data_IF_107290962605
#
_entry.id   IF_107290962605
#
_cell.length_a   1.000
_cell.length_b   1.000
_cell.length_c   1.000
_cell.angle_alpha   90.00
_cell.angle_beta   90.00
_cell.angle_gamma   90.00
#
_symmetry.space_group_name_H-M   'P 1'
#
loop_
_entity.id
_entity.type
_entity.pdbx_description
1 polymer ?
#
# COMPACT_ATOMS: atom_id res chain seq x y z
N UNK A 1 19.18 4.11 -8.21
CA UNK A 1 18.52 3.48 -8.85
C UNK A 1 16.97 2.64 -8.67
N UNK A 2 15.77 3.65 -9.08
CA UNK A 2 14.80 3.51 -8.42
C UNK A 2 14.16 2.33 -9.58
N UNK A 3 13.33 1.26 -8.87
CA UNK A 3 12.81 -0.02 -9.97
C UNK A 3 11.60 0.66 -10.00
N UNK A 4 10.66 1.04 -10.87
CA UNK A 4 9.38 1.40 -11.41
C UNK A 4 9.00 -0.14 -11.91
N UNK A 5 8.00 -0.80 -11.71
CA UNK A 5 7.40 -1.54 -12.00
C UNK A 5 5.99 -0.73 -12.24
N UNK A 6 5.84 -0.84 -14.14
CA UNK A 6 4.03 -0.80 -14.74
C UNK A 6 3.67 -1.60 -15.05
N UNK A 7 2.92 -2.00 -14.92
CA UNK A 7 2.12 -3.28 -15.21
C UNK A 7 0.69 -2.81 -15.31
N UNK A 8 0.32 -3.06 -16.63
CA UNK A 8 -1.20 -2.68 -17.27
C UNK A 8 -2.10 -3.85 -16.82
N UNK A 9 -3.76 -3.42 -16.46
CA UNK A 9 -4.35 -4.81 -16.74
C UNK A 9 -4.24 -5.02 -15.06
N UNK A 10 -5.68 -5.06 -14.11
CA UNK A 10 -6.30 -5.54 -13.19
C UNK A 10 -4.86 -6.14 -11.76
N UNK A 11 -3.75 -5.55 -12.06
CA UNK A 11 -2.52 -5.82 -11.16
C UNK A 11 -2.72 -4.68 -10.18
N UNK A 12 -2.26 -5.12 -8.95
CA UNK A 12 -1.09 -4.60 -8.03
C UNK A 12 -0.12 -3.91 -8.95
N UNK A 13 -0.07 -2.22 -8.36
CA UNK A 13 1.10 -2.16 -8.79
C UNK A 13 2.38 -1.76 -7.44
N UNK A 14 3.30 -2.45 -7.17
CA UNK A 14 4.62 -2.52 -6.28
C UNK A 14 5.50 -1.43 -6.65
N UNK A 15 5.22 -0.32 -5.42
CA UNK A 15 6.46 0.39 -5.13
C UNK A 15 7.13 0.02 -4.02
N UNK A 16 8.67 0.22 -4.35
CA UNK A 16 10.06 -0.66 -3.34
C UNK A 16 9.92 0.94 -3.08
N UNK A 17 10.24 0.90 -1.45
CA UNK A 17 11.14 2.40 -0.91
C UNK A 17 12.16 1.74 -0.84
N UNK A 18 13.32 2.21 -1.02
CA UNK A 18 14.67 1.66 -0.53
C UNK A 18 15.53 2.60 0.21
N UNK A 19 14.60 2.54 1.40
CA UNK A 19 14.96 3.22 2.64
C UNK A 19 15.09 2.31 3.62
N UNK A 20 16.29 1.27 3.96
CA UNK A 20 16.49 0.64 4.79
C UNK A 20 16.08 -0.39 5.19
N UNK A 21 14.36 -0.40 5.30
CA UNK A 21 14.33 -1.97 5.93
C UNK A 21 12.75 -1.73 4.41
N UNK A 22 12.41 -2.91 4.53
CA UNK A 22 12.31 -3.43 3.39
C UNK A 22 10.35 -3.39 3.34
N UNK A 23 10.01 -1.96 3.62
CA UNK A 23 8.88 -1.71 3.67
C UNK A 23 8.32 -1.71 2.49
N UNK A 24 7.20 -2.48 1.94
CA UNK A 24 6.42 -2.69 0.59
C UNK A 24 5.17 -2.02 0.43
N UNK A 25 4.80 -1.09 -0.58
CA UNK A 25 3.64 -0.41 -0.57
C UNK A 25 3.13 -0.97 -1.70
N UNK A 26 1.94 -1.99 -1.68
CA UNK A 26 0.98 -2.39 -2.71
C UNK A 26 -0.03 -1.44 -3.09
N UNK A 27 -0.26 -0.59 -4.53
CA UNK A 27 -1.09 0.14 -4.93
C UNK A 27 -2.16 -0.40 -5.60
N UNK A 28 -3.12 -0.22 -5.35
CA UNK A 28 -4.30 -1.21 -6.16
C UNK A 28 -5.42 0.39 -6.45
N UNK A 29 -5.78 0.17 -8.19
CA UNK A 29 -6.98 0.74 -8.44
C UNK A 29 -8.15 -0.15 -8.54
N UNK A 30 -9.51 0.79 -7.67
CA UNK A 30 -11.07 0.18 -7.58
C UNK A 30 -11.87 1.00 -7.90
N UNK A 31 -11.55 1.66 -9.16
CA UNK A 31 -12.62 2.70 -9.47
C UNK A 31 -13.75 2.22 -9.40
N UNK A 32 -14.46 0.77 -9.37
CA UNK A 32 -15.65 0.38 -9.84
C UNK A 32 -15.82 -0.05 -8.65
N UNK A 33 -15.13 -0.57 -7.55
CA UNK A 33 -15.60 -1.01 -5.99
C UNK A 33 -15.82 -2.21 -6.02
N UNK A 34 -15.35 -3.22 -6.91
CA UNK A 34 -14.82 -4.66 -7.06
C UNK A 34 -14.20 -5.25 -6.09
N UNK A 35 -13.46 -4.82 -5.35
CA UNK A 35 -12.68 -5.44 -4.27
C UNK A 35 -13.21 -5.19 -2.82
N UNK A 36 -13.60 -6.47 -2.44
CA UNK A 36 -13.71 -6.72 -0.68
C UNK A 36 -13.37 -6.90 0.15
N UNK A 37 -13.87 -6.98 1.34
CA UNK A 37 -12.87 -6.61 2.73
C UNK A 37 -12.30 -8.40 2.33
N UNK A 38 -13.00 -9.40 1.76
CA UNK A 38 -12.76 -11.03 1.81
C UNK A 38 -11.43 -11.22 1.15
N UNK A 39 -11.24 -10.55 -0.61
CA UNK A 39 -10.27 -10.61 -1.08
C UNK A 39 -9.41 -10.01 -0.99
N UNK A 40 -9.43 -9.01 -0.04
CA UNK A 40 -7.89 -8.07 0.51
C UNK A 40 -7.23 -9.01 1.85
N UNK A 41 -8.68 -9.56 2.47
CA UNK A 41 -7.74 -10.40 4.01
C UNK A 41 -7.29 -12.07 2.88
N UNK A 42 -8.05 -12.53 1.56
CA UNK A 42 -6.91 -13.24 1.07
C UNK A 42 -5.96 -13.20 0.31
N UNK A 43 -5.57 -11.86 -0.25
CA UNK A 43 -4.26 -11.23 -0.31
C UNK A 43 -3.44 -11.12 0.95
N UNK A 44 -4.18 -10.43 1.91
CA UNK A 44 -2.89 -10.61 3.21
C UNK A 44 -2.37 -11.96 3.80
N UNK A 45 -3.18 -12.92 3.36
CA UNK A 45 -2.81 -14.48 4.23
C UNK A 45 -2.33 -14.74 2.82
N UNK A 46 -2.19 -14.40 1.79
CA UNK A 46 -1.24 -15.31 0.63
C UNK A 46 -0.05 -14.61 0.68
N UNK A 47 0.35 -13.17 1.25
CA UNK A 47 1.90 -12.56 1.12
C UNK A 47 1.98 -13.15 2.52
N UNK A 48 1.24 -13.21 3.62
CA UNK A 48 1.77 -13.52 5.17
C UNK A 48 2.30 -15.06 4.99
N UNK A 49 1.95 -16.07 4.71
CA UNK A 49 2.11 -17.40 4.08
C UNK A 49 3.39 -17.69 3.22
N UNK A 50 3.67 -16.21 1.98
CA UNK A 50 5.36 -16.48 1.71
C UNK A 50 6.03 -15.77 2.39
N UNK A 51 6.06 -14.91 3.17
CA UNK A 51 6.92 -13.88 4.39
C UNK A 51 6.11 -13.58 5.44
N UNK A 52 5.92 -14.21 6.31
CA UNK A 52 5.27 -13.82 7.24
C UNK A 52 5.70 -12.02 8.30
N UNK A 53 7.39 -12.39 7.87
CA UNK A 53 8.16 -11.36 8.48
C UNK A 53 7.95 -10.02 7.99
N UNK A 54 7.24 -10.19 6.13
CA UNK A 54 7.18 -8.87 5.56
C UNK A 54 6.17 -7.90 5.97
N UNK A 55 7.02 -6.15 6.27
CA UNK A 55 6.60 -5.26 6.51
C UNK A 55 5.72 -4.71 5.11
N UNK A 56 4.31 -4.69 4.78
CA UNK A 56 3.83 -3.68 3.96
C UNK A 56 2.69 -3.24 4.31
N UNK A 57 2.69 -2.18 3.08
CA UNK A 57 0.64 -1.69 3.35
C UNK A 57 0.37 -1.92 2.16
N UNK A 58 -0.92 -1.44 2.14
CA UNK A 58 -2.15 -1.44 0.66
C UNK A 58 -2.37 0.01 0.56
N UNK A 59 -1.88 0.40 -0.47
CA UNK A 59 -2.91 2.34 -0.90
C UNK A 59 -4.11 1.11 -1.90
N UNK A 60 -5.06 1.63 -1.48
CA UNK A 60 -6.21 1.43 -2.30
C UNK A 60 -7.13 2.55 -2.64
N UNK A 61 -7.39 2.76 -3.92
CA UNK A 61 -7.55 4.03 -4.57
C UNK A 61 -9.01 3.44 -5.11
N UNK A 62 -10.05 4.07 -4.30
CA UNK A 62 -11.47 3.41 -4.46
C UNK A 62 -12.38 4.91 -4.55
N UNK A 63 -13.86 4.18 -4.58
CA UNK A 63 -14.87 5.48 -3.99
C UNK A 63 -15.28 4.91 -3.18
N UNK A 64 -15.41 3.66 -2.58
CA UNK A 64 -15.75 2.96 -1.42
C UNK A 64 -14.03 2.70 -0.29
N UNK A 65 -14.40 3.01 0.63
CA UNK A 65 -13.46 2.54 1.79
C UNK A 65 -13.32 1.32 2.30
N UNK A 66 -12.80 0.64 2.77
CA UNK A 66 -12.90 -0.91 3.37
C UNK A 66 -11.96 -0.96 4.72
N UNK A 67 -12.65 -0.61 5.72
CA UNK A 67 -11.78 -0.75 7.00
C UNK A 67 -10.85 -2.27 7.49
N UNK A 68 -9.86 -1.85 6.91
CA UNK A 68 -8.48 -3.17 7.42
C UNK A 68 -6.78 -2.47 7.93
N UNK A 69 -6.57 -3.28 8.76
CA UNK A 69 -5.48 -2.57 9.18
C UNK A 69 -4.23 -2.42 8.12
N UNK A 70 -4.09 -3.37 7.23
CA UNK A 70 -3.16 -2.89 6.03
C UNK A 70 -3.27 -2.10 5.08
N UNK A 71 -4.84 -1.50 5.01
CA UNK A 71 -5.30 -0.70 3.93
C UNK A 71 -5.30 1.10 4.41
N UNK A 72 -4.48 1.77 3.37
CA UNK A 72 -4.40 3.13 3.26
C UNK A 72 -5.81 3.66 2.45
N UNK A 73 -6.62 4.08 2.34
CA UNK A 73 -7.78 4.26 1.47
C UNK A 73 -7.48 5.70 1.11
N UNK A 74 -7.65 5.82 -0.23
CA UNK A 74 -7.80 7.07 -1.03
C UNK A 74 -9.48 7.10 -2.11
N UNK A 75 -9.51 8.48 -1.93
CA UNK A 75 -10.32 8.46 -3.47
C UNK A 75 -9.23 8.25 -5.12
N UNK A 76 -9.95 7.86 -5.89
CA UNK A 76 -9.05 7.86 -6.71
C UNK A 76 -8.86 9.49 -7.53
N UNK A 77 -7.55 9.84 -7.30
CA UNK A 77 -8.06 11.33 -8.48
C UNK A 77 -6.06 10.89 -9.13
N UNK A 78 -6.32 10.48 -10.43
CA UNK A 78 -4.86 10.24 -11.28
C UNK A 78 -4.11 11.74 -10.75
N UNK A 79 -4.89 12.85 -10.99
CA UNK A 79 -3.29 14.00 -10.64
C UNK A 79 -2.96 13.59 -9.21
N UNK A 80 -3.27 12.86 -7.93
CA UNK A 80 -2.59 13.34 -6.48
C UNK A 80 -2.04 11.86 -6.64
N UNK A 81 -2.11 10.97 -7.32
CA UNK A 81 -1.51 9.43 -7.36
C UNK A 81 -0.02 9.53 -6.31
N UNK A 82 0.97 10.41 -7.11
CA UNK A 82 2.45 10.33 -6.69
C UNK A 82 2.10 11.08 -5.00
N UNK A 83 1.18 12.40 -5.27
CA UNK A 83 1.53 12.74 -3.96
C UNK A 83 0.72 11.31 -2.74
N UNK A 84 -0.08 10.73 -2.98
CA UNK A 84 -0.70 9.57 -2.29
C UNK A 84 0.34 8.51 -1.69
N UNK A 85 0.83 8.13 -3.04
CA UNK A 85 2.21 7.11 -2.67
C UNK A 85 3.31 7.98 -1.72
N UNK A 86 3.54 8.96 -1.93
CA UNK A 86 4.18 10.01 -1.27
C UNK A 86 4.21 10.03 0.22
N UNK A 87 2.95 10.46 0.68
CA UNK A 87 2.47 10.20 1.91
C UNK A 87 2.65 8.78 2.69
N UNK A 88 2.16 8.09 2.07
CA UNK A 88 2.44 6.52 2.68
C UNK A 88 3.97 6.25 2.66
N UNK A 89 5.05 6.57 2.20
CA UNK A 89 6.23 6.50 2.78
C UNK A 89 6.64 7.46 3.87
N UNK A 90 5.68 8.86 4.06
CA UNK A 90 6.18 10.00 5.03
C UNK A 90 5.55 9.66 6.34
N UNK A 91 4.55 8.71 6.51
CA UNK A 91 3.41 8.31 7.66
C UNK A 91 4.50 7.64 8.57
N UNK A 92 5.27 5.81 7.31
CA UNK A 92 6.37 5.56 8.22
C UNK A 92 7.55 6.16 8.85
N UNK A 93 7.79 7.01 8.65
CA UNK A 93 9.16 7.91 9.15
C UNK A 93 8.46 8.90 10.10
N UNK A 94 7.27 9.56 10.63
CA UNK A 94 6.90 9.73 11.56
C UNK A 94 7.05 8.94 12.94
N UNK A 95 6.02 7.56 12.65
CA UNK A 95 6.26 6.45 13.65
C UNK A 95 7.38 5.99 13.93
N UNK A 96 8.14 5.96 13.44
CA UNK A 96 9.53 5.71 13.67
C UNK A 96 10.18 6.95 14.14
N UNK A 97 10.20 7.98 14.28
CA UNK A 97 10.31 9.05 15.14
C UNK A 97 9.89 9.28 16.09
N UNK A 98 8.69 8.76 16.64
CA UNK A 98 7.77 8.64 17.63
C UNK A 98 8.16 7.84 18.80
N UNK A 99 8.89 7.06 18.68
CA UNK A 99 9.51 6.06 19.43
C UNK A 99 11.53 6.07 20.77
N UNK A 100 11.48 7.54 19.59
CA UNK A 100 12.58 7.98 20.82
C UNK A 100 12.27 9.33 21.31
N UNK A 101 11.21 9.21 22.69
CA UNK A 101 11.40 9.75 23.84
C UNK A 101 11.15 9.26 25.12
N UNK A 102 12.29 9.36 25.95
CA UNK A 102 12.65 9.14 27.04
C UNK A 102 10.94 8.95 27.81
#
# INVERSE_FOLDING_TARGET
MAAKLITLGRCCRISLGICSEQNILFVRDDVMNTISLTDLNDFIALIKRINPQLTFKILLLSERDIDCDYVIHRIYDPAKLDDYINECYTLDKVVSNTTDID
#
